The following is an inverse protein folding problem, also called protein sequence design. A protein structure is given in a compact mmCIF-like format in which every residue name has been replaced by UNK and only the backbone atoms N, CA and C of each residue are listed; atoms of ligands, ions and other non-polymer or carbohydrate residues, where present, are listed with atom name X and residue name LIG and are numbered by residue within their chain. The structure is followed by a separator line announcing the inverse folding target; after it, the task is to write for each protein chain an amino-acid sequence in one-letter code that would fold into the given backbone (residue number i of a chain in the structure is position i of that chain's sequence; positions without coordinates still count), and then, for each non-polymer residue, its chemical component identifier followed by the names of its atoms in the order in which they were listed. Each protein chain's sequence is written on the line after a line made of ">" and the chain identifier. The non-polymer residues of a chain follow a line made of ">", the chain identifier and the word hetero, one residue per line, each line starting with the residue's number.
data_IF_517378350845
#
_entry.id   IF_517378350845
#
_cell.length_a   1.000
_cell.length_b   1.000
_cell.length_c   1.000
_cell.angle_alpha   90.00
_cell.angle_beta   90.00
_cell.angle_gamma   90.00
#
_symmetry.space_group_name_H-M   'P 1'
#
loop_
_entity.id
_entity.type
_entity.pdbx_description
1 polymer ?
#
# COMPACT_ATOMS: atom_id res chain seq x y z
N UNK A 1 32.10 12.50 29.44
CA UNK A 1 30.82 12.81 28.61
C UNK A 1 30.82 11.64 28.03
N UNK A 2 29.94 10.46 28.54
CA UNK A 2 29.70 9.64 28.13
C UNK A 2 29.14 9.43 26.75
N UNK A 3 29.02 9.20 25.32
CA UNK A 3 28.10 9.38 24.19
C UNK A 3 27.07 8.36 24.95
N UNK A 4 25.76 8.64 25.44
CA UNK A 4 24.92 7.97 25.40
C UNK A 4 24.53 6.86 24.92
N UNK A 5 24.68 5.81 25.15
CA UNK A 5 24.22 4.47 24.42
C UNK A 5 22.68 5.27 24.08
N UNK A 6 21.93 5.36 22.88
CA UNK A 6 21.27 4.78 22.31
C UNK A 6 20.82 3.55 22.28
N UNK A 7 19.84 3.27 23.46
CA UNK A 7 19.79 1.81 23.14
C UNK A 7 18.61 1.91 21.62
N UNK A 8 19.02 1.09 20.86
CA UNK A 8 18.44 1.02 20.10
C UNK A 8 16.98 0.30 20.33
N UNK A 9 16.03 1.63 20.94
CA UNK A 9 14.33 1.85 21.32
C UNK A 9 14.08 1.08 19.78
N UNK A 10 13.67 -0.31 20.31
CA UNK A 10 13.36 -1.49 18.87
C UNK A 10 12.10 -1.37 18.49
N UNK A 11 12.46 -1.11 16.75
CA UNK A 11 11.62 -0.55 16.14
C UNK A 11 10.24 -1.53 15.98
N UNK A 12 9.95 -2.73 16.77
CA UNK A 12 9.26 -3.77 17.30
C UNK A 12 7.76 -2.58 18.25
N UNK A 13 7.58 -1.49 18.03
CA UNK A 13 6.70 -0.57 19.06
C UNK A 13 5.85 0.40 17.83
N UNK A 14 4.71 0.30 18.17
CA UNK A 14 4.06 0.99 16.73
C UNK A 14 4.28 2.29 17.02
N UNK A 15 5.32 3.39 18.13
CA UNK A 15 4.94 4.74 18.32
C UNK A 15 6.36 5.03 17.60
N UNK A 16 7.07 3.69 17.40
CA UNK A 16 8.67 4.25 16.49
C UNK A 16 8.60 4.49 15.41
N UNK A 17 9.33 5.75 14.46
CA UNK A 17 9.02 6.19 13.71
C UNK A 17 10.31 5.74 12.83
N UNK A 18 10.53 5.37 11.56
CA UNK A 18 11.72 5.16 10.56
C UNK A 18 11.82 6.50 10.16
N UNK A 19 13.03 7.33 10.25
CA UNK A 19 13.60 7.99 9.53
C UNK A 19 14.23 8.01 8.17
N UNK A 20 13.38 8.64 7.33
CA UNK A 20 13.75 8.97 5.82
C UNK A 20 14.35 10.18 5.59
N UNK A 21 15.36 9.92 4.37
CA UNK A 21 15.63 11.44 4.22
C UNK A 21 14.93 11.52 2.43
N UNK A 22 13.71 12.19 2.35
CA UNK A 22 12.68 12.07 1.15
C UNK A 22 12.93 13.87 1.34
N UNK A 23 13.00 14.02 -0.34
CA UNK A 23 13.02 15.79 -0.59
C UNK A 23 11.24 16.76 -0.38
N UNK A 24 10.63 15.24 -0.38
CA UNK A 24 9.48 15.66 0.49
C UNK A 24 8.50 14.92 1.01
N UNK A 25 8.27 14.87 2.27
CA UNK A 25 7.48 14.27 3.63
C UNK A 25 6.31 14.10 3.14
N UNK A 26 5.77 13.07 1.96
CA UNK A 26 4.78 12.65 2.05
C UNK A 26 4.64 10.87 1.76
N UNK A 27 3.46 9.91 2.18
CA UNK A 27 3.47 8.95 2.19
C UNK A 27 3.75 8.55 0.96
N UNK A 28 3.86 8.97 0.03
CA UNK A 28 4.03 8.44 -1.76
C UNK A 28 5.49 8.40 -1.91
N UNK A 29 6.22 9.71 -1.94
CA UNK A 29 7.66 10.06 -1.45
C UNK A 29 8.59 8.91 -0.20
N UNK A 30 7.77 8.31 0.83
CA UNK A 30 8.49 7.59 1.99
C UNK A 30 7.89 6.30 1.26
N UNK A 31 7.07 5.73 0.36
CA UNK A 31 6.91 4.52 -0.23
C UNK A 31 7.70 4.54 -1.41
N UNK A 32 8.27 5.40 -2.65
CA UNK A 32 8.58 5.23 -3.00
C UNK A 32 10.40 5.49 -2.73
N UNK A 33 10.87 5.76 -1.79
CA UNK A 33 12.01 6.12 -1.38
C UNK A 33 12.88 4.71 -0.45
N UNK A 34 11.37 3.74 0.14
CA UNK A 34 11.27 2.50 -0.04
C UNK A 34 11.96 1.62 -1.24
N UNK A 35 11.66 2.03 -2.32
CA UNK A 35 11.92 1.51 -2.97
C UNK A 35 10.49 0.25 -3.61
N UNK A 36 9.67 0.41 -2.80
CA UNK A 36 8.44 -0.17 -2.67
C UNK A 36 7.74 0.64 -4.13
N UNK A 37 7.85 -0.28 -5.21
CA UNK A 37 6.43 0.44 -6.49
C UNK A 37 5.33 1.15 -6.05
N UNK A 38 5.34 2.41 -5.61
CA UNK A 38 3.62 2.82 -5.36
C UNK A 38 2.57 3.01 -5.80
N UNK A 39 3.26 2.59 -7.43
CA UNK A 39 2.15 2.17 -8.84
C UNK A 39 1.48 1.05 -8.44
N UNK A 40 2.07 -0.13 -7.22
CA UNK A 40 1.76 -1.28 -7.60
C UNK A 40 1.17 -1.76 -6.30
N UNK A 41 1.20 -1.17 -5.10
CA UNK A 41 1.42 -1.73 -3.68
C UNK A 41 0.90 -0.07 -3.13
N UNK A 42 -0.45 0.22 -2.28
CA UNK A 42 -1.21 0.97 -1.90
C UNK A 42 -0.64 0.89 -0.37
N UNK A 43 0.17 1.55 0.06
CA UNK A 43 0.35 1.00 1.68
C UNK A 43 -0.38 2.09 2.26
N UNK A 44 -0.51 1.68 3.59
CA UNK A 44 -1.02 2.61 5.16
C UNK A 44 0.20 3.11 5.35
N UNK A 45 0.71 4.39 5.47
CA UNK A 45 1.83 5.25 5.94
C UNK A 45 1.09 6.42 6.36
N UNK A 46 1.86 6.83 7.54
CA UNK A 46 1.90 8.30 7.78
C UNK A 46 3.25 8.97 8.06
N UNK A 47 2.85 10.06 7.58
CA UNK A 47 4.36 10.78 7.63
C UNK A 47 4.25 12.00 8.23
N UNK A 48 5.59 12.27 9.12
CA UNK A 48 5.70 13.89 9.98
C UNK A 48 6.55 14.27 9.05
N UNK A 49 6.91 15.52 9.34
CA UNK A 49 8.15 16.22 9.34
C UNK A 49 8.79 16.75 10.17
N UNK A 50 9.53 16.54 11.09
CA UNK A 50 10.75 17.55 12.13
C UNK A 50 12.08 17.48 11.70
N UNK A 51 12.07 19.04 11.77
CA UNK A 51 13.69 19.77 11.35
C UNK A 51 14.19 18.82 9.98
N UNK A 52 13.58 19.24 9.24
CA UNK A 52 13.59 18.91 7.60
C UNK A 52 13.91 16.95 7.27
N UNK A 53 13.53 16.23 8.38
CA UNK A 53 13.78 15.05 8.10
C UNK A 53 12.07 14.51 7.89
N UNK A 54 11.92 13.53 7.34
CA UNK A 54 10.40 12.96 7.37
C UNK A 54 10.56 11.81 8.07
N UNK A 55 10.10 11.66 9.32
CA UNK A 55 9.32 10.81 10.21
C UNK A 55 8.48 9.58 9.58
N UNK A 56 8.31 8.36 9.30
CA UNK A 56 7.50 7.68 8.30
C UNK A 56 7.58 6.11 9.46
N UNK A 57 5.67 6.30 9.93
CA UNK A 57 5.20 5.27 10.74
C UNK A 57 4.00 4.32 9.94
N UNK A 58 3.46 3.31 10.11
CA UNK A 58 2.58 2.57 9.73
C UNK A 58 1.28 3.35 10.06
N UNK A 59 0.34 3.70 9.51
CA UNK A 59 -1.25 4.31 9.56
C UNK A 59 -1.41 3.50 10.55
N UNK A 60 -3.07 3.99 10.80
CA UNK A 60 -4.03 4.00 11.71
C UNK A 60 -4.71 2.39 11.61
N UNK A 61 -4.78 2.05 10.17
CA UNK A 61 -5.36 0.40 9.72
C UNK A 61 -3.96 -0.51 10.03
N UNK A 62 -3.19 0.10 9.39
CA UNK A 62 -1.82 -1.21 10.10
C UNK A 62 -1.54 -1.23 11.12
N UNK A 63 -1.60 -0.16 11.91
CA UNK A 63 -1.08 -0.05 13.66
C UNK A 63 -2.35 -1.25 14.41
N UNK A 64 -3.70 -0.98 13.79
CA UNK A 64 -4.17 -2.28 14.47
C UNK A 64 -3.91 -3.47 14.17
N UNK A 65 -3.55 -3.77 13.06
CA UNK A 65 -2.83 -4.97 12.81
C UNK A 65 -1.51 -5.44 13.69
N UNK A 66 -0.78 -4.53 13.87
CA UNK A 66 -0.23 -4.65 15.24
C UNK A 66 1.19 -4.23 13.88
N UNK A 67 1.38 -3.86 12.94
CA UNK A 67 2.53 -2.94 12.50
C UNK A 67 3.28 -2.18 12.91
N UNK A 68 4.19 -2.13 12.71
CA UNK A 68 5.26 -1.39 13.65
C UNK A 68 6.62 -0.67 12.55
N UNK A 69 7.07 -0.13 13.02
CA UNK A 69 8.66 0.61 12.57
C UNK A 69 9.06 -0.41 11.96
N UNK A 70 9.66 -1.44 12.60
CA UNK A 70 10.50 -2.71 12.16
C UNK A 70 10.06 -3.50 10.52
N UNK A 71 8.57 -3.34 10.63
CA UNK A 71 7.98 -3.96 9.33
C UNK A 71 8.63 -2.93 8.10
N UNK A 72 8.41 -1.64 8.08
CA UNK A 72 8.76 -0.79 7.45
C UNK A 72 10.15 -0.39 7.10
N UNK A 73 10.64 -1.27 8.21
CA UNK A 73 12.58 -1.34 7.41
C UNK A 73 12.87 -2.85 7.21
N UNK A 74 12.24 -3.56 7.62
CA UNK A 74 11.78 -4.89 6.75
C UNK A 74 11.61 -4.45 5.05
N UNK A 75 10.64 -3.95 4.65
CA UNK A 75 10.58 -3.67 3.33
C UNK A 75 11.48 -2.70 2.82
N UNK A 76 11.97 -1.84 3.53
CA UNK A 76 13.49 -1.32 3.06
C UNK A 76 14.62 -2.20 2.83
N UNK A 77 14.81 -3.02 3.63
CA UNK A 77 16.43 -3.86 3.59
C UNK A 77 15.93 -5.10 1.98
N UNK A 78 14.59 -5.99 2.53
CA UNK A 78 14.29 -6.83 1.45
C UNK A 78 13.44 -6.48 0.73
N UNK A 79 12.99 -5.05 0.42
CA UNK A 79 11.60 -5.09 -0.48
C UNK A 79 10.74 -5.87 -0.46
N UNK A 80 10.11 -6.45 0.69
CA UNK A 80 9.10 -7.55 1.05
C UNK A 80 8.20 -6.87 1.87
N UNK A 81 7.31 -6.28 1.34
CA UNK A 81 6.17 -5.42 2.14
C UNK A 81 5.38 -6.34 2.84
N UNK A 82 4.97 -6.47 4.04
CA UNK A 82 3.86 -6.86 5.12
C UNK A 82 3.03 -7.03 4.86
N UNK A 83 1.70 -7.97 4.39
CA UNK A 83 0.48 -7.75 4.16
C UNK A 83 -0.33 -6.83 5.32
N UNK A 84 -0.08 -6.56 6.25
CA UNK A 84 -0.27 -5.47 7.42
C UNK A 84 0.04 -4.17 6.64
N UNK A 85 0.42 -4.03 6.26
CA UNK A 85 0.98 -2.71 5.81
C UNK A 85 0.53 -2.35 4.13
N UNK A 86 -0.35 -3.13 3.43
CA UNK A 86 -0.91 -3.18 2.43
C UNK A 86 -2.11 -2.94 2.87
N UNK A 87 -2.50 -1.90 1.82
CA UNK A 87 -4.21 -1.58 1.92
C UNK A 87 -4.97 -2.29 0.80
N UNK A 88 -5.90 -3.41 1.11
CA UNK A 88 -6.96 -3.49 0.10
C UNK A 88 -8.11 -3.09 0.39
N UNK A 89 -9.27 -3.56 -0.26
CA UNK A 89 -10.46 -3.27 -0.17
C UNK A 89 -11.98 -4.71 0.05
N UNK A 90 -12.79 -4.25 0.59
CA UNK A 90 -13.69 -5.40 0.70
C UNK A 90 -14.39 -5.45 -0.83
N UNK A 91 -15.81 -6.15 -1.15
CA UNK A 91 -15.98 -6.54 -2.51
C UNK A 91 -16.87 -4.99 -2.74
N UNK A 92 -17.38 -3.86 -2.21
CA UNK A 92 -17.53 -2.91 -2.27
C UNK A 92 -16.55 -1.68 -2.50
N UNK A 93 -15.40 -1.84 -2.41
CA UNK A 93 -14.28 -0.93 -2.60
C UNK A 93 -14.45 0.37 -1.93
N UNK A 94 -15.50 0.33 -1.13
CA UNK A 94 -15.55 1.45 -0.15
C UNK A 94 -15.11 1.28 1.16
N UNK A 95 -14.65 0.02 1.85
CA UNK A 95 -14.41 -0.60 2.86
C UNK A 95 -12.80 -0.89 2.79
N UNK A 96 -11.64 0.06 3.07
CA UNK A 96 -10.21 0.21 3.33
C UNK A 96 -9.91 -0.88 4.37
N UNK A 97 -9.39 -2.16 4.01
CA UNK A 97 -8.85 -2.68 4.95
C UNK A 97 -7.46 -3.40 5.20
N UNK A 98 -6.79 -3.70 6.04
CA UNK A 98 -5.07 -4.01 5.88
C UNK A 98 -5.26 -5.27 4.58
N UNK A 99 -4.45 -5.91 4.01
CA UNK A 99 -4.22 -7.08 3.10
C UNK A 99 -4.08 -8.33 4.23
N UNK A 100 -3.92 -8.28 5.30
CA UNK A 100 -3.73 -9.23 6.11
C UNK A 100 -5.30 -10.10 6.88
N UNK A 101 -5.86 -8.99 6.53
CA UNK A 101 -7.66 -9.23 6.72
C UNK A 101 -8.32 -10.22 5.52
N UNK A 102 -9.42 -10.20 6.03
CA UNK A 102 -10.07 -11.01 4.52
C UNK A 102 -10.92 -10.20 3.69
N UNK A 103 -10.79 -9.81 2.47
CA UNK A 103 -10.91 -9.06 1.84
C UNK A 103 -10.62 -9.43 -0.09
N UNK A 104 -11.39 -8.78 -0.71
CA UNK A 104 -11.82 -9.51 -2.51
C UNK A 104 -10.72 -8.36 -3.88
N UNK A 105 -10.40 -7.33 -2.99
CA UNK A 105 -10.06 -6.07 -4.07
C UNK A 105 -8.94 -5.82 -3.65
N UNK A 106 -7.83 -5.99 -4.09
CA UNK A 106 -6.62 -5.40 -3.80
C UNK A 106 -5.86 -4.23 -4.81
N UNK A 107 -6.14 -3.29 -4.34
CA UNK A 107 -5.43 -2.15 -5.43
C UNK A 107 -4.05 -2.17 -5.87
N UNK A 108 -4.45 -1.41 -7.88
CA UNK A 108 -3.61 -1.48 -8.44
C UNK A 108 -2.96 -0.33 -8.79
N UNK A 109 -2.36 0.12 -7.91
CA UNK A 109 -1.82 1.94 -7.74
C UNK A 109 -2.63 2.86 -7.16
N UNK A 110 -2.61 4.21 -7.70
CA UNK A 110 -3.34 4.78 -6.74
C UNK A 110 -4.43 5.90 -7.30
N UNK A 111 -4.98 6.46 -6.25
CA UNK A 111 -6.04 7.59 -6.61
C UNK A 111 -6.02 8.29 -7.56
N UNK A 112 -6.21 8.36 -8.78
CA UNK A 112 -5.94 9.18 -9.97
C UNK A 112 -7.26 9.79 -10.05
N UNK A 113 -7.15 11.40 -10.44
CA UNK A 113 -8.34 12.36 -11.22
C UNK A 113 -9.09 11.56 -12.46
N UNK A 114 -10.31 11.25 -12.34
CA UNK A 114 -10.43 10.90 -13.96
C UNK A 114 -10.55 11.59 -15.40
N UNK A 115 -9.88 10.37 -16.15
CA UNK A 115 -9.52 10.33 -17.35
C UNK A 115 -10.17 9.70 -18.47
N UNK A 116 -10.01 10.51 -19.65
CA UNK A 116 -11.02 9.49 -20.79
C UNK A 116 -9.70 7.96 -20.71
N UNK A 117 -10.43 7.19 -20.91
CA UNK A 117 -8.92 5.95 -21.40
C UNK A 117 -8.90 5.25 -19.64
N UNK A 118 -9.28 5.61 -18.75
CA UNK A 118 -8.84 4.86 -17.48
C UNK A 118 -8.82 3.48 -17.51
N UNK A 119 -9.69 3.01 -17.54
CA UNK A 119 -10.23 1.46 -17.86
C UNK A 119 -9.14 0.56 -18.42
N UNK A 120 -8.57 1.11 -19.58
CA UNK A 120 -7.68 0.42 -20.65
C UNK A 120 -6.48 0.18 -19.78
N UNK A 121 -5.96 1.35 -19.26
CA UNK A 121 -5.05 1.75 -18.07
C UNK A 121 -4.81 0.93 -17.30
N UNK A 122 -5.91 0.50 -16.32
CA UNK A 122 -6.49 0.01 -15.40
C UNK A 122 -5.44 -1.79 -15.87
N UNK A 123 -6.59 -2.32 -16.88
CA UNK A 123 -5.92 -3.40 -18.01
C UNK A 123 -4.39 -3.43 -17.62
N UNK A 124 -3.86 -2.79 -18.29
CA UNK A 124 -2.13 -2.58 -18.52
C UNK A 124 -1.81 -2.71 -16.80
N UNK A 125 -2.16 -1.91 -16.15
CA UNK A 125 -1.46 -2.09 -14.80
C UNK A 125 -1.95 -3.46 -14.36
N UNK A 126 -2.97 -3.74 -14.02
CA UNK A 126 -3.38 -5.40 -13.58
C UNK A 126 -2.25 -6.92 -14.19
N UNK A 127 -2.30 -6.75 -15.68
CA UNK A 127 -2.04 -6.89 -16.44
C UNK A 127 -0.46 -7.25 -15.62
N UNK A 128 0.17 -5.92 -15.31
CA UNK A 128 1.51 -5.68 -15.46
C UNK A 128 1.64 -6.31 -13.47
N UNK A 129 1.10 -5.93 -12.59
CA UNK A 129 0.71 -6.38 -11.39
C UNK A 129 1.22 -7.67 -11.19
N UNK A 130 -0.18 -8.40 -12.09
CA UNK A 130 -0.63 -9.87 -11.39
C UNK A 130 0.38 -11.00 -12.64
N UNK A 131 1.10 -10.34 -13.43
CA UNK A 131 1.70 -10.95 -14.07
C UNK A 131 1.19 -11.91 -15.30
N UNK A 132 -0.57 -11.90 -15.27
CA UNK A 132 -1.91 -12.56 -15.67
C UNK A 132 -1.89 -11.96 -16.97
N UNK A 133 -2.64 -12.53 -17.79
CA UNK A 133 -3.44 -11.97 -19.46
C UNK A 133 -4.89 -11.39 -18.98
N UNK A 134 -5.59 -10.68 -18.50
CA UNK A 134 -6.38 -9.83 -17.91
C UNK A 134 -7.73 -9.87 -18.23
N UNK A 135 -7.44 -10.71 -20.18
CA UNK A 135 -8.40 -10.55 -21.16
C UNK A 135 -8.80 -12.91 -20.93
N UNK A 136 -7.88 -12.96 -20.83
CA UNK A 136 -8.14 -14.28 -20.46
C UNK A 136 -9.19 -15.11 -19.25
N UNK A 137 -9.87 -16.09 -19.23
CA UNK A 137 -10.71 -16.92 -18.29
C UNK A 137 -9.98 -16.87 -17.33
N UNK A 138 -10.76 -16.06 -16.22
CA UNK A 138 -10.13 -16.60 -14.66
C UNK A 138 -10.89 -16.01 -13.72
N UNK A 139 -10.70 -15.75 -12.34
CA UNK A 139 -10.98 -15.88 -11.18
C UNK A 139 -10.70 -14.06 -10.69
N UNK A 140 -9.62 -13.73 -11.13
CA UNK A 140 -9.63 -12.37 -11.04
C UNK A 140 -10.41 -11.44 -12.14
N UNK A 141 -10.52 -10.33 -12.07
CA UNK A 141 -11.60 -9.06 -12.65
C UNK A 141 -10.59 -8.01 -12.62
N UNK A 142 -10.74 -7.23 -13.36
CA UNK A 142 -10.12 -5.66 -13.44
C UNK A 142 -11.51 -4.75 -12.86
N UNK A 143 -10.90 -3.99 -11.91
CA UNK A 143 -12.31 -3.13 -11.33
C UNK A 143 -12.07 -1.99 -11.32
N UNK A 144 -12.34 -0.57 -12.05
CA UNK A 144 -12.56 0.02 -11.49
C UNK A 144 -13.25 0.89 -10.49
N UNK A 145 -12.48 1.39 -9.23
CA UNK A 145 -13.36 1.73 -7.78
C UNK A 145 -13.05 3.80 -8.16
N UNK A 146 -14.34 3.98 -7.50
CA UNK A 146 -14.52 5.31 -7.87
C UNK A 146 -14.86 6.09 -6.32
N UNK A 147 -14.45 7.28 -6.00
CA UNK A 147 -14.61 8.22 -4.84
C UNK A 147 -14.62 9.48 -5.38
N UNK A 148 -15.26 9.77 -4.50
CA UNK A 148 -15.35 11.86 -4.44
C UNK A 148 -14.44 11.81 -3.74
N UNK A 149 -13.57 12.95 -4.65
CA UNK A 149 -12.44 13.73 -3.35
C UNK A 149 -12.20 14.85 -3.89
N UNK A 150 -12.80 16.18 -3.06
CA UNK A 150 -13.47 17.50 -3.68
C UNK A 150 -14.08 18.03 -4.39
N UNK A 151 -13.82 18.20 -5.67
CA UNK A 151 -14.43 18.59 -6.33
C UNK A 151 -14.34 18.01 -7.84
N UNK A 152 -13.69 17.11 -7.85
CA UNK A 152 -13.03 16.54 -9.02
C UNK A 152 -13.27 14.49 -8.55
N UNK A 153 -13.85 13.66 -9.14
CA UNK A 153 -13.95 11.79 -8.95
C UNK A 153 -12.45 11.05 -9.24
N UNK A 154 -12.57 10.65 -8.14
CA UNK A 154 -11.37 10.08 -8.51
C UNK A 154 -11.36 8.75 -8.79
N UNK A 155 -10.61 8.13 -9.59
CA UNK A 155 -10.68 6.50 -9.81
C UNK A 155 -9.44 5.85 -9.32
N UNK A 156 -9.80 4.33 -8.99
CA UNK A 156 -8.31 3.41 -8.67
C UNK A 156 -8.25 2.26 -9.61
N UNK A 157 -7.52 1.82 -9.98
CA UNK A 157 -7.05 0.68 -10.82
C UNK A 157 -7.03 -0.67 -9.23
N UNK A 158 -7.70 -1.41 -9.79
CA UNK A 158 -8.12 -2.61 -8.78
C UNK A 158 -8.04 -3.87 -9.64
N UNK A 159 -7.54 -5.14 -8.53
CA UNK A 159 -7.82 -6.32 -9.04
C UNK A 159 -9.00 -7.08 -7.96
N UNK A 160 -9.94 -7.68 -8.45
CA UNK A 160 -10.76 -8.59 -7.98
C UNK A 160 -11.30 -9.93 -8.25
N UNK A 161 -11.08 -10.73 -6.81
CA UNK A 161 -11.46 -12.21 -6.63
C UNK A 161 -12.75 -12.62 -6.54
N UNK A 162 -13.27 -13.57 -7.44
CA UNK A 162 -14.71 -14.06 -6.62
C UNK A 162 -15.00 -14.62 -5.62
N UNK A 163 -13.70 -14.82 -5.03
CA UNK A 163 -13.80 -15.00 -3.21
C UNK A 163 -13.01 -14.23 -2.35
N UNK A 164 -13.09 -14.31 -0.85
CA UNK A 164 -12.69 -13.35 -0.12
C UNK A 164 -11.13 -14.30 0.17
N UNK A 165 -9.99 -13.54 0.68
CA UNK A 165 -8.36 -13.99 0.55
C UNK A 165 -7.97 -12.92 1.68
N UNK A 166 -7.14 -13.83 1.83
CA UNK A 166 -5.99 -13.32 3.01
C UNK A 166 -5.26 -13.19 2.49
N UNK A 167 -3.71 -12.08 2.58
CA UNK A 167 -2.72 -11.41 1.83
C UNK A 167 -2.94 -10.62 0.65
N UNK A 168 -2.49 -11.42 -0.91
CA UNK A 168 -2.98 -11.01 -2.18
C UNK A 168 -3.14 -11.89 -2.78
N UNK A 169 -5.11 -10.68 -3.40
CA UNK A 169 -5.48 -11.63 -4.15
C UNK A 169 -5.23 -12.36 -5.54
N UNK A 170 -4.27 -12.03 -5.87
CA UNK A 170 -3.76 -12.68 -7.34
C UNK A 170 -2.82 -13.85 -7.44
N UNK A 171 -2.05 -14.05 -6.19
CA UNK A 171 -1.28 -15.19 -5.65
C UNK A 171 -2.42 -16.97 -5.36
N UNK A 172 -3.22 -17.05 -6.52
CA UNK A 172 -4.09 -17.70 -6.20
C UNK A 172 -3.44 -19.49 -6.67
N UNK A 173 -2.71 -19.94 -5.93
CA UNK A 173 -2.49 -21.21 -6.23
C UNK A 173 -0.72 -21.29 -6.19
N UNK A 174 -0.53 -21.67 -5.05
CA UNK A 174 0.95 -22.23 -4.45
C UNK A 174 1.11 -23.83 -4.19
#
# INVERSE_FOLDING_TARGET
>A
MDPAHLSPESCSNASTSLVLRTSTCTPEAAAAALQLDPGLERLDLTTREVDATCLVSPGTLAKNEGATAEDLHVALISGQVNASLRVCADVTGNILTPCSQPHRVEFVGDWLDTKAGFSDRCVEMASSYTGRDMDAPGDLKVVVLRRQAGAQPQEACSVMSDSSRMSSVFHIGG
#
